data_IF_625203861776
#
_entry.id   IF_625203861776
#
_cell.length_a   1.000
_cell.length_b   1.000
_cell.length_c   1.000
_cell.angle_alpha   90.00
_cell.angle_beta   90.00
_cell.angle_gamma   90.00
#
_symmetry.space_group_name_H-M   'P 1'
#
loop_
_entity.id
_entity.type
_entity.pdbx_description
1 polymer ?
#
# COMPACT_ATOMS: atom_id res chain seq x y z
N UNK A 1 20.76 4.54 -0.44
CA UNK A 1 20.16 3.35 -1.18
C UNK A 1 19.19 3.74 -1.54
N UNK A 2 20.06 3.41 -3.34
CA UNK A 2 19.15 3.49 -4.50
C UNK A 2 20.24 1.95 -5.06
N UNK A 3 19.17 0.74 -5.04
CA UNK A 3 19.41 -0.34 -5.66
C UNK A 3 18.76 0.37 -7.45
N UNK A 4 19.61 0.02 -7.95
CA UNK A 4 19.61 0.59 -9.45
C UNK A 4 20.46 -0.52 -10.33
N UNK A 5 19.79 -0.89 -11.35
CA UNK A 5 20.75 -1.61 -12.82
C UNK A 5 20.56 -1.02 -13.80
N UNK A 6 21.85 -0.45 -14.89
CA UNK A 6 21.61 -0.10 -16.19
C UNK A 6 20.92 -1.52 -16.86
N UNK A 7 20.59 -0.86 -18.21
CA UNK A 7 19.80 -1.72 -19.13
C UNK A 7 20.49 -2.51 -19.77
N UNK A 8 22.05 -1.89 -19.67
CA UNK A 8 23.26 -2.54 -20.25
C UNK A 8 23.76 -3.61 -19.36
N UNK A 9 23.55 -3.73 -18.34
CA UNK A 9 23.93 -4.52 -17.16
C UNK A 9 23.32 -6.15 -17.56
N UNK A 10 21.78 -5.60 -17.83
CA UNK A 10 20.55 -6.33 -17.95
C UNK A 10 20.95 -7.28 -19.14
N UNK A 11 21.52 -6.67 -20.40
CA UNK A 11 22.06 -6.99 -21.52
C UNK A 11 23.38 -8.23 -21.73
N UNK A 12 24.06 -7.58 -20.59
CA UNK A 12 25.29 -7.92 -20.38
C UNK A 12 25.52 -9.75 -19.84
N UNK A 13 24.45 -9.60 -18.48
CA UNK A 13 24.23 -10.74 -17.65
C UNK A 13 22.88 -11.45 -17.95
N UNK A 14 21.96 -10.97 -18.08
CA UNK A 14 20.70 -11.48 -18.29
C UNK A 14 19.97 -11.69 -16.91
N UNK A 15 19.56 -12.61 -16.70
CA UNK A 15 18.47 -12.67 -15.75
C UNK A 15 19.04 -12.55 -14.41
N UNK A 16 20.29 -13.26 -14.12
CA UNK A 16 21.42 -13.15 -12.91
C UNK A 16 21.66 -11.90 -12.20
N UNK A 17 21.69 -10.89 -13.10
CA UNK A 17 21.96 -9.62 -12.37
C UNK A 17 20.60 -8.94 -11.90
N UNK A 18 19.70 -9.12 -12.53
CA UNK A 18 18.09 -9.01 -11.93
C UNK A 18 17.90 -9.54 -10.28
N UNK A 19 18.34 -11.02 -10.40
CA UNK A 19 17.88 -11.74 -9.42
C UNK A 19 19.04 -11.68 -8.51
N UNK A 20 20.24 -11.30 -8.63
CA UNK A 20 21.37 -10.63 -7.26
C UNK A 20 20.81 -9.08 -6.83
N UNK A 21 20.36 -8.22 -7.87
CA UNK A 21 19.92 -7.24 -7.51
C UNK A 21 18.32 -7.36 -6.45
N UNK A 22 17.82 -7.89 -6.84
CA UNK A 22 16.63 -7.84 -6.23
C UNK A 22 16.33 -8.56 -4.67
N UNK A 23 17.62 -9.05 -4.41
CA UNK A 23 18.13 -9.81 -3.00
C UNK A 23 18.23 -8.28 -2.21
N UNK A 24 18.42 -7.58 -2.88
CA UNK A 24 18.73 -6.13 -2.02
C UNK A 24 17.13 -5.50 -2.08
N UNK A 25 16.16 -5.97 -2.40
CA UNK A 25 14.59 -5.26 -2.63
C UNK A 25 14.46 -4.85 -3.95
N UNK A 26 13.19 -3.78 -4.18
CA UNK A 26 13.27 -3.27 -5.08
C UNK A 26 14.47 -2.46 -5.82
N UNK A 27 14.47 -2.83 -7.75
CA UNK A 27 15.48 -2.13 -8.47
C UNK A 27 14.92 -1.43 -9.24
N UNK A 28 15.73 -0.57 -9.46
CA UNK A 28 15.17 0.96 -10.53
C UNK A 28 16.34 0.40 -11.79
N UNK A 29 15.22 0.20 -13.21
CA UNK A 29 16.47 0.02 -14.14
C UNK A 29 16.68 1.48 -14.52
N UNK A 30 17.60 1.81 -15.00
CA UNK A 30 17.99 2.97 -15.84
C UNK A 30 18.45 2.64 -17.58
N UNK A 31 17.62 3.00 -18.19
CA UNK A 31 17.80 3.08 -19.38
C UNK A 31 17.59 4.89 -19.98
N UNK A 32 18.96 4.97 -21.11
CA UNK A 32 19.58 6.43 -21.38
C UNK A 32 19.97 6.88 -20.29
N UNK A 33 20.30 7.01 -19.44
CA UNK A 33 20.12 8.12 -18.24
C UNK A 33 19.14 8.52 -17.55
N UNK A 34 18.30 7.50 -17.42
CA UNK A 34 16.90 7.93 -16.66
C UNK A 34 16.49 6.76 -16.01
N UNK A 35 15.67 6.47 -14.88
CA UNK A 35 15.53 5.61 -14.37
C UNK A 35 14.02 5.76 -15.29
N UNK A 36 13.66 4.26 -15.75
CA UNK A 36 12.48 4.07 -16.61
C UNK A 36 11.36 3.08 -16.11
N UNK A 37 12.26 2.39 -15.43
CA UNK A 37 11.09 0.79 -14.99
C UNK A 37 11.61 0.47 -13.22
N UNK A 38 10.59 -0.29 -12.57
CA UNK A 38 10.99 -0.84 -11.77
C UNK A 38 10.58 -2.23 -11.63
N UNK A 39 11.31 -3.38 -10.61
CA UNK A 39 11.35 -4.66 -11.13
C UNK A 39 11.43 -4.66 -9.55
N UNK A 40 10.61 -5.64 -9.17
CA UNK A 40 9.65 -6.37 -7.83
C UNK A 40 9.34 -7.88 -8.12
N UNK A 41 9.75 -8.46 -7.09
CA UNK A 41 9.45 -9.85 -6.92
C UNK A 41 8.05 -10.13 -6.65
N UNK A 42 7.25 -11.26 -7.24
CA UNK A 42 5.73 -11.29 -7.23
C UNK A 42 5.03 -10.96 -6.10
N UNK A 43 5.43 -11.43 -4.88
CA UNK A 43 5.23 -10.91 -3.47
C UNK A 43 4.82 -9.39 -3.20
N UNK A 44 5.78 -8.60 -3.85
CA UNK A 44 6.17 -7.39 -3.81
C UNK A 44 4.72 -6.34 -4.25
N UNK A 45 4.67 -6.82 -5.98
CA UNK A 45 3.95 -6.32 -6.42
C UNK A 45 2.51 -7.11 -6.54
N UNK A 46 2.01 -8.46 -6.12
CA UNK A 46 0.90 -8.42 -5.21
C UNK A 46 0.29 -7.77 -4.07
N UNK A 47 1.26 -7.70 -3.19
CA UNK A 47 0.81 -6.65 -2.04
C UNK A 47 0.49 -5.51 -2.67
N UNK A 48 0.92 -4.97 -3.82
CA UNK A 48 1.23 -3.72 -4.05
C UNK A 48 -0.14 -3.29 -5.10
N UNK A 49 -0.75 -4.74 -5.43
CA UNK A 49 -1.27 -4.43 -6.50
C UNK A 49 -3.00 -4.72 -5.81
N UNK A 50 -3.10 -5.63 -4.73
CA UNK A 50 -4.09 -5.66 -3.21
C UNK A 50 -4.61 -4.29 -2.85
N UNK A 51 -3.06 -3.46 -2.07
CA UNK A 51 -3.52 -2.61 -1.80
C UNK A 51 -4.30 -1.40 -2.59
N UNK A 52 -3.88 -1.22 -4.01
CA UNK A 52 -4.13 -0.41 -4.60
C UNK A 52 -5.83 -0.51 -5.05
N UNK A 53 -6.28 -2.30 -5.24
CA UNK A 53 -7.42 -2.12 -5.20
C UNK A 53 -8.45 -2.45 -4.01
N UNK A 54 -8.10 -2.43 -2.74
CA UNK A 54 -8.79 -2.41 -1.82
C UNK A 54 -8.76 -0.67 -1.17
N UNK A 55 -7.72 0.10 -1.70
CA UNK A 55 -8.33 1.22 -1.52
C UNK A 55 -9.10 1.98 -2.67
N UNK A 56 -9.16 1.33 -3.99
CA UNK A 56 -10.25 2.22 -4.65
C UNK A 56 -11.27 1.38 -4.80
N UNK A 57 -11.92 0.19 -3.86
CA UNK A 57 -12.96 -0.56 -3.10
C UNK A 57 -13.60 0.46 -2.00
N UNK A 58 -12.82 0.72 -1.15
CA UNK A 58 -13.02 1.46 0.26
C UNK A 58 -12.89 3.00 -0.59
N UNK A 59 -12.55 3.92 -1.53
CA UNK A 59 -12.96 5.14 -2.15
C UNK A 59 -14.59 4.99 -2.99
N UNK A 60 -14.92 3.84 -3.77
CA UNK A 60 -16.02 3.75 -3.93
C UNK A 60 -17.11 3.53 -3.07
N UNK A 61 -16.72 2.52 -2.22
CA UNK A 61 -17.62 2.24 -1.05
C UNK A 61 -18.50 3.77 -0.44
N UNK A 62 -17.24 4.70 -0.52
CA UNK A 62 -17.60 6.12 0.17
C UNK A 62 -18.25 7.00 -0.38
N UNK A 63 -17.78 6.88 -1.77
CA UNK A 63 -18.76 7.66 -2.46
C UNK A 63 -20.50 7.30 -3.33
N UNK A 64 -19.93 5.70 -3.34
CA UNK A 64 -21.45 5.33 -3.52
C UNK A 64 -22.52 4.66 -2.32
N UNK A 65 -21.17 4.50 -1.76
CA UNK A 65 -22.82 3.82 -0.41
C UNK A 65 -23.58 5.09 -0.11
N UNK A 66 -24.73 4.15 0.50
CA UNK A 66 -25.82 4.91 1.31
C UNK A 66 -24.74 5.69 2.17
N UNK A 67 -25.08 7.29 2.26
CA UNK A 67 -24.52 7.99 3.08
C UNK A 67 -25.34 7.50 4.59
N UNK A 68 -24.15 7.00 5.38
CA UNK A 68 -24.71 6.63 6.61
C UNK A 68 -24.89 7.52 7.44
N UNK A 69 -26.56 7.75 7.72
CA UNK A 69 -27.43 9.16 7.74
C UNK A 69 -26.48 10.12 8.68
N UNK A 70 -26.19 11.60 7.71
CA UNK A 70 -25.69 12.38 8.93
C UNK A 70 -25.61 12.33 10.30
N UNK A 71 -25.11 12.02 10.99
CA UNK A 71 -25.02 12.10 12.43
C UNK A 71 -24.27 13.28 12.91
N UNK A 72 -24.62 14.01 13.74
CA UNK A 72 -24.46 15.02 14.67
C UNK A 72 -22.94 14.70 15.10
N UNK A 73 -21.92 15.60 15.31
CA UNK A 73 -20.75 15.26 16.35
C UNK A 73 -21.51 14.91 17.58
N UNK A 74 -22.89 15.88 17.98
CA UNK A 74 -22.92 15.54 19.64
C UNK A 74 -23.62 14.12 19.88
N UNK A 75 -23.78 13.14 18.57
CA UNK A 75 -24.41 12.07 18.48
C UNK A 75 -23.14 10.84 18.91
N UNK A 76 -22.43 11.32 17.89
CA UNK A 76 -21.30 10.75 18.00
C UNK A 76 -20.50 10.51 19.48
N UNK A 77 -20.30 11.77 19.70
CA UNK A 77 -19.50 11.90 21.44
C UNK A 77 -20.57 11.60 22.02
N UNK A 78 -22.00 11.93 22.42
CA UNK A 78 -22.74 10.89 23.31
C UNK A 78 -22.34 9.56 23.35
N UNK A 79 -22.59 9.02 22.37
CA UNK A 79 -22.55 7.04 21.72
C UNK A 79 -20.93 7.01 22.56
N UNK A 80 -20.33 7.83 22.18
CA UNK A 80 -18.47 7.02 22.52
C UNK A 80 -18.43 7.13 23.94
N UNK A 81 -19.17 8.35 24.79
CA UNK A 81 -18.99 8.46 26.15
C UNK A 81 -20.11 7.69 27.05
N UNK A 82 -20.89 7.18 26.50
CA UNK A 82 -21.91 5.73 26.85
C UNK A 82 -20.99 4.41 26.62
N UNK A 83 -20.20 4.04 25.71
CA UNK A 83 -19.23 3.11 25.11
C UNK A 83 -18.42 3.08 26.33
N UNK A 84 -17.59 4.01 26.22
CA UNK A 84 -16.92 4.27 27.73
C UNK A 84 -16.74 3.94 28.82
N UNK A 85 -18.21 4.02 29.18
CA UNK A 85 -18.65 4.54 30.76
C UNK A 85 -19.23 2.49 31.17
N UNK A 86 -19.57 2.41 29.74
CA UNK A 86 -19.93 0.43 29.73
C UNK A 86 -18.66 -0.46 30.10
N UNK A 87 -17.44 -0.11 29.91
CA UNK A 87 -15.95 -0.85 30.13
C UNK A 87 -15.63 -0.93 31.07
N UNK A 88 -15.67 0.73 31.86
CA UNK A 88 -15.44 0.91 32.77
C UNK A 88 -16.42 -0.27 34.08
N UNK A 89 -17.85 -0.35 33.89
CA UNK A 89 -18.76 -1.14 34.42
C UNK A 89 -18.44 -2.49 34.06
N UNK A 90 -17.98 -3.10 33.45
CA UNK A 90 -17.36 -4.52 33.20
C UNK A 90 -16.31 -4.83 33.54
N UNK A 91 -15.06 -3.66 33.88
CA UNK A 91 -14.06 -3.88 34.77
C UNK A 91 -13.95 -4.53 36.08
N UNK A 92 -14.82 -4.29 37.22
CA UNK A 92 -15.28 -4.55 38.36
C UNK A 92 -16.64 -5.91 38.28
#
# INVERSE_FOLDING_TARGET
>A
MNNTITAQEIKRRGISAVDEALRKGPVHVIQRNHPRYVILSEEEYARLADQRQARAELWDQLMTGPASGARSKSEIDAQLDEERASWDRTAD
#
